data_IF_243890795110
#
_entry.id   IF_243890795110
#
_cell.length_a   1.000
_cell.length_b   1.000
_cell.length_c   1.000
_cell.angle_alpha   90.00
_cell.angle_beta   90.00
_cell.angle_gamma   90.00
#
_symmetry.space_group_name_H-M   'P 1'
#
loop_
_entity.id
_entity.type
_entity.pdbx_description
1 polymer ?
#
# COMPACT_ATOMS: atom_id res chain seq x y z
N UNK A 1 14.25 22.89 0.70
CA UNK A 1 13.73 22.24 -0.39
C UNK A 1 12.16 21.72 -0.42
N UNK A 2 11.17 22.10 -0.44
CA UNK A 2 10.15 21.40 -0.15
C UNK A 2 9.54 19.89 -1.19
N UNK A 3 9.42 18.93 -1.43
CA UNK A 3 8.56 18.30 -2.69
C UNK A 3 7.62 17.96 -2.06
N UNK A 4 7.23 18.72 -2.86
CA UNK A 4 5.39 18.43 -3.63
C UNK A 4 5.38 17.07 -4.29
N UNK A 5 5.07 15.90 -3.32
CA UNK A 5 4.20 14.78 -4.10
C UNK A 5 2.53 14.76 -4.57
N UNK A 6 2.73 14.42 -5.73
CA UNK A 6 1.20 14.43 -6.24
C UNK A 6 0.10 13.77 -6.04
N UNK A 7 1.34 12.38 -5.62
CA UNK A 7 0.06 11.31 -4.55
C UNK A 7 0.65 11.26 -3.21
N UNK A 8 -0.42 11.10 -2.98
CA UNK A 8 0.34 9.69 -1.21
C UNK A 8 -0.17 8.52 -1.33
N UNK A 9 0.51 7.56 -0.99
CA UNK A 9 0.15 5.58 -0.49
C UNK A 9 0.33 5.38 0.51
N UNK A 10 -0.97 5.31 0.94
CA UNK A 10 -1.06 4.20 2.54
C UNK A 10 -1.16 2.68 2.03
N UNK A 11 -0.48 1.87 2.87
CA UNK A 11 -0.54 0.22 2.48
C UNK A 11 -1.26 0.06 4.29
N UNK A 12 -2.41 -0.44 4.34
CA UNK A 12 -3.05 -0.98 5.00
C UNK A 12 -2.60 -2.91 5.25
N UNK A 13 -1.61 -3.04 6.15
CA UNK A 13 -0.99 -4.43 6.28
C UNK A 13 -1.63 -5.40 7.40
N UNK A 14 -2.65 -5.81 6.40
CA UNK A 14 -3.36 -7.09 7.17
C UNK A 14 -2.72 -8.56 7.76
N UNK A 15 -2.97 -9.27 8.59
CA UNK A 15 -2.62 -11.07 8.72
C UNK A 15 -2.63 -12.03 7.78
N UNK A 16 -3.95 -11.42 7.14
CA UNK A 16 -4.80 -12.34 5.34
C UNK A 16 -4.92 -11.51 4.58
N UNK A 17 -5.09 -10.00 4.07
CA UNK A 17 -5.17 -9.20 3.44
C UNK A 17 -4.20 -7.93 3.53
N UNK A 18 -3.52 -7.39 2.44
CA UNK A 18 -3.06 -6.23 2.17
C UNK A 18 -4.39 -5.07 1.61
N UNK A 19 -4.26 -4.17 2.11
CA UNK A 19 -4.75 -2.82 1.18
C UNK A 19 -4.33 -1.89 0.92
N UNK A 20 -3.65 -1.34 -0.11
CA UNK A 20 -3.05 -0.54 -0.65
C UNK A 20 -4.38 0.93 -1.35
N UNK A 21 -4.25 1.93 -0.48
CA UNK A 21 -5.50 3.32 -1.09
C UNK A 21 -3.99 4.04 -1.16
N UNK A 22 -4.49 4.77 -2.41
CA UNK A 22 -3.66 6.16 -3.15
C UNK A 22 -4.36 7.31 -3.24
N UNK A 23 -4.25 8.48 -2.90
CA UNK A 23 -4.92 9.79 -2.98
C UNK A 23 -4.24 10.70 -3.56
N UNK A 24 -4.79 11.46 -4.41
CA UNK A 24 -4.18 12.67 -4.67
C UNK A 24 -4.31 13.68 -3.57
N UNK A 25 -3.51 15.26 -3.17
CA UNK A 25 -3.47 15.60 -2.83
C UNK A 25 -4.54 16.49 -2.48
N UNK A 26 -5.68 16.44 -2.83
CA UNK A 26 -6.91 17.14 -3.05
C UNK A 26 -7.58 16.21 -2.37
N UNK A 27 -7.42 15.02 -2.33
CA UNK A 27 -7.84 13.85 -1.34
C UNK A 27 -9.03 12.84 -2.22
N UNK A 28 -8.95 13.09 -3.16
CA UNK A 28 -9.03 11.99 -4.59
C UNK A 28 -8.60 10.19 -4.24
N UNK A 29 -9.47 9.27 -4.39
CA UNK A 29 -8.79 7.98 -4.08
C UNK A 29 -8.64 7.43 -5.92
N UNK A 30 -7.72 7.28 -6.12
CA UNK A 30 -6.74 6.54 -7.22
C UNK A 30 -6.55 5.34 -7.07
N UNK A 31 -6.28 4.72 -6.28
CA UNK A 31 -6.32 3.14 -6.16
C UNK A 31 -6.85 2.94 -4.97
N UNK A 32 -7.38 1.76 -4.89
CA UNK A 32 -8.50 1.41 -3.24
C UNK A 32 -9.00 -0.30 -3.80
N UNK A 33 -8.08 -1.04 -3.87
CA UNK A 33 -7.40 -2.45 -3.54
C UNK A 33 -7.06 -3.29 -2.61
N UNK A 34 -7.41 -4.29 -3.01
CA UNK A 34 -6.80 -5.41 -1.89
C UNK A 34 -5.50 -5.81 -2.30
N UNK A 35 -4.74 -5.62 -1.97
CA UNK A 35 -3.27 -6.32 -2.91
C UNK A 35 -2.82 -7.77 -2.19
N UNK A 36 -2.94 -8.80 -3.31
CA UNK A 36 -2.67 -10.58 -2.59
C UNK A 36 -1.62 -10.43 -2.05
N UNK A 37 -1.50 -10.94 -0.38
CA UNK A 37 -0.44 -11.44 0.47
C UNK A 37 0.58 -11.90 -0.49
N UNK A 38 1.01 -12.06 -1.21
CA UNK A 38 1.89 -12.50 -2.41
C UNK A 38 3.54 -12.81 -1.63
N UNK A 39 3.97 -12.66 -0.03
CA UNK A 39 5.15 -12.98 0.27
C UNK A 39 5.65 -14.63 -0.11
N UNK A 40 6.31 -14.67 -1.47
CA UNK A 40 6.78 -15.84 -1.48
C UNK A 40 6.80 -16.01 -0.01
N UNK A 41 6.86 -17.01 0.76
CA UNK A 41 6.98 -17.82 1.48
C UNK A 41 8.40 -18.33 1.46
N UNK A 42 9.84 -17.24 1.76
CA UNK A 42 10.88 -17.82 2.13
C UNK A 42 10.61 -18.30 3.63
N UNK A 43 11.25 -19.95 3.51
CA UNK A 43 11.26 -20.68 4.21
C UNK A 43 11.88 -20.08 5.73
N UNK A 44 11.29 -20.00 6.99
CA UNK A 44 11.95 -20.11 8.05
C UNK A 44 12.79 -20.99 8.56
N UNK A 45 13.99 -20.53 7.91
CA UNK A 45 14.95 -21.19 8.68
C UNK A 45 15.07 -21.57 10.11
N UNK A 46 14.29 -22.81 10.63
CA UNK A 46 14.50 -22.92 12.01
C UNK A 46 15.62 -23.49 12.55
#
# INVERSE_FOLDING_TARGET
MTTAYAITIGLDVGKSTHHACALTTVGEKVYDKELPQDETVKPRVS
#
